data_IF_732116179790
#
_entry.id   IF_732116179790
#
_cell.length_a   1.000
_cell.length_b   1.000
_cell.length_c   1.000
_cell.angle_alpha   90.00
_cell.angle_beta   90.00
_cell.angle_gamma   90.00
#
_symmetry.space_group_name_H-M   'P 1'
#
loop_
_entity.id
_entity.type
_entity.pdbx_description
1 polymer ?
#
# COMPACT_ATOMS: atom_id res chain seq x y z
N UNK A 1 0.24 -8.83 -23.33
CA UNK A 1 0.55 -10.04 -22.76
C UNK A 1 0.03 -11.37 -23.39
N UNK A 2 -0.33 -11.83 -24.62
CA UNK A 2 -0.53 -13.21 -25.12
C UNK A 2 -0.19 -14.46 -24.34
N UNK A 3 1.02 -13.84 -23.66
CA UNK A 3 1.98 -15.41 -23.45
C UNK A 3 2.21 -15.10 -21.87
N UNK A 4 1.48 -14.25 -20.96
CA UNK A 4 1.61 -14.39 -19.60
C UNK A 4 1.37 -15.51 -19.00
N UNK A 5 0.50 -16.56 -19.74
CA UNK A 5 -0.31 -18.08 -18.95
C UNK A 5 0.97 -19.01 -19.26
N UNK A 6 1.62 -19.21 -20.45
CA UNK A 6 2.79 -19.47 -20.19
C UNK A 6 4.10 -19.42 -20.02
N UNK A 7 4.67 -18.26 -19.48
CA UNK A 7 5.60 -17.48 -18.87
C UNK A 7 5.52 -17.82 -17.46
N UNK A 8 4.26 -18.14 -16.70
CA UNK A 8 3.33 -18.34 -15.54
C UNK A 8 4.09 -19.99 -15.54
N UNK A 9 3.26 -20.94 -16.72
CA UNK A 9 3.45 -22.04 -16.70
C UNK A 9 4.94 -22.90 -16.41
N UNK A 10 6.08 -21.71 -17.50
CA UNK A 10 7.28 -22.07 -17.38
C UNK A 10 8.06 -21.99 -16.12
N UNK A 11 7.57 -20.81 -15.22
CA UNK A 11 8.35 -19.64 -14.52
C UNK A 11 7.56 -21.16 -12.87
N UNK A 12 6.37 -21.56 -12.81
CA UNK A 12 5.72 -23.12 -11.92
C UNK A 12 6.91 -23.88 -12.35
N UNK A 13 7.16 -24.31 -13.17
CA UNK A 13 8.26 -25.41 -13.24
C UNK A 13 9.47 -25.28 -12.77
N UNK A 14 9.86 -24.20 -12.87
CA UNK A 14 11.44 -23.29 -12.76
C UNK A 14 11.61 -23.36 -11.12
N UNK A 15 10.48 -22.58 -10.44
CA UNK A 15 10.18 -22.10 -9.19
C UNK A 15 9.89 -22.49 -8.45
N UNK A 16 8.80 -23.37 -9.08
CA UNK A 16 7.67 -24.51 -8.15
C UNK A 16 6.62 -23.18 -7.75
N UNK A 17 5.30 -23.62 -7.91
CA UNK A 17 3.75 -22.50 -8.08
C UNK A 17 3.35 -22.27 -6.60
N UNK A 18 4.60 -22.67 -5.52
CA UNK A 18 4.28 -22.13 -4.45
C UNK A 18 5.16 -21.03 -4.14
N UNK A 19 5.74 -21.03 -4.74
CA UNK A 19 6.86 -19.81 -4.50
C UNK A 19 6.53 -18.38 -5.68
N UNK A 20 5.63 -18.63 -6.03
CA UNK A 20 4.68 -17.32 -6.76
C UNK A 20 4.53 -16.19 -5.91
N UNK A 21 4.72 -15.23 -5.45
CA UNK A 21 4.86 -14.25 -4.99
C UNK A 21 3.34 -13.07 -5.42
N UNK A 22 3.35 -13.24 -6.39
CA UNK A 22 2.29 -12.67 -6.97
C UNK A 22 2.27 -11.97 -8.65
N UNK A 23 1.72 -11.52 -9.17
CA UNK A 23 1.26 -11.19 -10.51
C UNK A 23 1.07 -9.95 -10.62
N UNK A 24 2.15 -8.48 -10.63
CA UNK A 24 1.56 -7.37 -11.23
C UNK A 24 0.57 -6.92 -12.41
N UNK A 25 -0.02 -6.50 -12.27
CA UNK A 25 -0.72 -5.27 -13.73
C UNK A 25 -0.40 -4.30 -13.81
N UNK A 26 0.31 -3.88 -14.70
CA UNK A 26 0.90 -2.58 -14.23
C UNK A 26 0.67 -1.48 -16.11
N UNK A 27 -0.35 -0.64 -15.76
CA UNK A 27 -0.81 0.09 -17.03
C UNK A 27 0.27 1.00 -17.69
N UNK A 28 0.09 1.13 -19.14
CA UNK A 28 1.14 1.24 -19.76
C UNK A 28 0.89 2.19 -20.89
N UNK A 29 -0.61 2.91 -20.71
CA UNK A 29 -0.59 3.51 -21.83
C UNK A 29 -2.00 4.59 -21.22
N UNK A 30 -1.69 5.07 -21.86
CA UNK A 30 -2.41 6.59 -20.99
C UNK A 30 -4.02 6.78 -21.65
N UNK A 31 -4.21 6.23 -23.37
CA UNK A 31 -5.38 6.24 -23.66
C UNK A 31 -5.73 5.08 -24.50
N UNK A 32 -6.80 4.43 -24.29
CA UNK A 32 -7.32 3.01 -25.39
C UNK A 32 -6.95 3.35 -26.46
N UNK A 33 -6.76 1.89 -26.93
CA UNK A 33 -6.18 1.83 -29.06
C UNK A 33 -7.84 1.81 -29.33
N UNK A 34 -8.20 3.05 -30.00
CA UNK A 34 -9.26 3.08 -30.83
C UNK A 34 -9.62 1.87 -32.51
N UNK A 35 -8.21 1.74 -32.21
CA UNK A 35 -8.71 0.58 -33.99
C UNK A 35 -8.80 -0.79 -33.19
N UNK A 36 -8.51 -1.08 -31.78
CA UNK A 36 -8.74 -2.90 -31.27
C UNK A 36 -9.94 -3.06 -31.86
N UNK A 37 -9.98 -4.25 -32.47
CA UNK A 37 -11.17 -5.16 -32.44
C UNK A 37 -11.84 -6.11 -31.78
N UNK A 38 -11.22 -6.06 -30.16
CA UNK A 38 -12.03 -6.62 -28.99
C UNK A 38 -11.81 -5.12 -27.84
N UNK A 39 -11.03 -5.55 -26.90
CA UNK A 39 -10.06 -4.85 -25.80
C UNK A 39 -8.77 -4.16 -26.07
N UNK A 40 -9.28 -3.05 -25.84
CA UNK A 40 -7.35 -2.37 -25.89
C UNK A 40 -6.74 -2.77 -24.60
N UNK A 41 -5.47 -3.34 -25.01
CA UNK A 41 -4.58 -4.01 -24.44
C UNK A 41 -3.77 -3.06 -23.91
N UNK A 42 -4.07 -2.40 -22.41
CA UNK A 42 -3.53 -1.38 -21.66
C UNK A 42 -2.55 -1.40 -21.01
N UNK A 43 -1.99 -2.81 -20.67
CA UNK A 43 -1.18 -3.31 -19.50
C UNK A 43 -0.36 -3.81 -19.85
N UNK A 44 0.93 -4.26 -19.10
CA UNK A 44 2.04 -5.51 -19.39
C UNK A 44 1.40 -6.15 -17.85
N UNK A 45 2.10 -7.22 -17.35
CA UNK A 45 2.39 -7.92 -16.51
C UNK A 45 3.81 -8.11 -15.84
N UNK A 46 3.74 -8.07 -14.84
CA UNK A 46 5.39 -8.79 -13.96
C UNK A 46 5.12 -10.04 -13.38
N UNK A 47 5.32 -10.58 -13.67
CA UNK A 47 5.40 -12.42 -12.42
C UNK A 47 6.83 -11.82 -11.36
N UNK A 48 5.48 -12.49 -10.53
CA UNK A 48 7.38 -12.27 -9.18
C UNK A 48 7.21 -13.60 -8.42
N UNK A 49 8.50 -13.70 -8.79
CA UNK A 49 8.77 -15.23 -7.95
C UNK A 49 9.77 -15.24 -6.92
N UNK A 50 9.83 -15.73 -5.63
CA UNK A 50 10.87 -16.01 -5.12
C UNK A 50 11.62 -17.10 -4.97
N UNK A 51 12.96 -17.67 -4.58
CA UNK A 51 13.46 -19.08 -4.55
C UNK A 51 12.45 -19.53 -3.64
N UNK A 52 12.55 -19.17 -2.29
CA UNK A 52 11.99 -19.32 -1.29
C UNK A 52 11.02 -18.33 -0.64
N UNK A 53 9.66 -18.29 -1.16
CA UNK A 53 8.23 -17.63 -0.73
C UNK A 53 8.82 -17.55 0.96
N UNK A 54 8.53 -18.51 1.53
CA UNK A 54 8.65 -18.42 2.80
C UNK A 54 10.14 -17.51 3.93
N UNK A 55 11.23 -17.28 3.13
CA UNK A 55 12.02 -16.59 3.70
C UNK A 55 12.08 -15.03 2.76
N UNK A 56 11.12 -14.59 1.53
CA UNK A 56 10.87 -13.08 1.10
C UNK A 56 9.68 -12.63 1.47
N UNK A 57 9.90 -11.74 1.45
CA UNK A 57 8.79 -10.62 1.37
C UNK A 57 8.89 -9.46 0.52
N UNK A 58 8.44 -8.48 -0.17
CA UNK A 58 8.79 -7.05 -1.02
C UNK A 58 8.99 -6.11 -0.24
N UNK A 59 10.04 -5.66 -0.59
CA UNK A 59 10.25 -4.27 0.13
C UNK A 59 9.04 -3.37 0.18
N UNK A 60 9.18 -2.36 0.96
CA UNK A 60 8.15 -1.33 0.59
C UNK A 60 8.46 -0.35 0.16
N UNK A 61 7.22 0.06 -1.09
CA UNK A 61 7.55 1.17 -1.77
C UNK A 61 7.60 2.41 -0.92
N UNK A 62 8.89 3.82 -1.85
CA UNK A 62 8.08 4.75 -0.37
C UNK A 62 6.55 5.84 -0.98
N UNK A 63 6.26 6.28 -0.08
CA UNK A 63 5.44 7.29 -0.23
C UNK A 63 5.11 7.96 -1.20
N UNK A 64 4.11 8.40 -1.99
CA UNK A 64 3.93 9.45 -2.07
C UNK A 64 3.07 10.56 -1.99
N UNK A 65 3.32 12.24 -2.11
CA UNK A 65 3.28 13.40 -1.80
C UNK A 65 1.56 13.37 -1.39
N UNK A 66 0.66 12.68 -2.32
CA UNK A 66 -0.33 12.41 -1.97
C UNK A 66 -1.04 11.37 -1.06
N UNK A 67 -0.27 10.41 -0.55
CA UNK A 67 -0.27 9.63 0.37
C UNK A 67 -0.01 10.67 1.65
N UNK A 68 0.98 11.07 1.75
CA UNK A 68 1.66 11.99 2.68
C UNK A 68 0.87 13.20 3.23
N UNK A 69 0.15 13.83 2.12
CA UNK A 69 -0.89 14.61 2.59
C UNK A 69 -2.11 14.49 3.36
N UNK A 70 -2.18 13.00 3.23
CA UNK A 70 -3.41 12.60 3.97
C UNK A 70 -3.07 12.63 5.54
N UNK A 71 -2.15 13.13 5.64
CA UNK A 71 -1.33 13.42 7.35
C UNK A 71 -1.61 14.77 7.60
N UNK A 72 -2.61 15.01 8.72
CA UNK A 72 -2.24 16.79 9.29
C UNK A 72 -1.74 16.35 10.28
N UNK A 73 -1.79 17.74 11.55
CA UNK A 73 -1.31 17.88 12.51
C UNK A 73 -2.37 18.92 13.23
N UNK A 74 -3.74 18.21 13.19
CA UNK A 74 -4.90 19.59 13.75
C UNK A 74 -4.52 20.18 14.64
N UNK A 75 -3.83 19.25 16.36
CA UNK A 75 -3.73 19.18 17.75
C UNK A 75 -2.19 20.01 17.91
N UNK A 76 -1.28 20.19 16.56
CA UNK A 76 -0.30 20.40 16.86
C UNK A 76 0.38 19.62 17.96
N UNK A 77 0.44 18.37 17.32
CA UNK A 77 1.64 17.31 18.29
C UNK A 77 2.81 17.26 17.70
N UNK A 78 3.83 17.50 19.14
CA UNK A 78 4.93 17.47 18.88
C UNK A 78 5.82 16.32 18.32
N UNK A 79 5.00 15.44 18.07
CA UNK A 79 5.76 14.11 17.08
C UNK A 79 5.51 14.44 15.77
N UNK A 80 4.46 15.34 14.77
CA UNK A 80 4.54 15.50 14.24
C UNK A 80 3.35 15.22 13.36
N UNK A 81 2.78 15.05 12.12
CA UNK A 81 1.51 14.91 10.96
C UNK A 81 1.57 13.48 11.67
N UNK A 82 -0.11 13.38 11.99
CA UNK A 82 -1.24 11.88 11.89
C UNK A 82 -2.14 11.88 10.95
N UNK A 83 -2.19 10.53 11.19
CA UNK A 83 -3.84 10.11 10.02
C UNK A 83 -4.15 9.99 11.17
N UNK A 84 -5.91 9.93 10.93
CA UNK A 84 -6.85 9.57 12.07
C UNK A 84 -7.84 8.28 11.24
N UNK A 85 -7.43 7.21 12.41
CA UNK A 85 -8.44 6.34 12.19
C UNK A 85 -9.29 5.96 13.27
N UNK A 86 -10.62 4.89 13.06
CA UNK A 86 -11.63 4.53 13.75
C UNK A 86 -11.53 4.02 14.51
N UNK A 87 -11.61 4.01 16.21
CA UNK A 87 -11.28 3.23 17.17
C UNK A 87 -11.89 1.75 17.40
N UNK A 88 -13.01 1.81 16.21
CA UNK A 88 -14.18 0.86 16.48
C UNK A 88 -13.54 0.25 15.26
N UNK A 89 -14.45 -1.49 15.48
CA UNK A 89 -14.13 -2.48 14.48
C UNK A 89 -15.84 -2.80 13.95
N UNK A 90 -15.83 -3.62 12.50
CA UNK A 90 -16.84 -3.88 12.55
C UNK A 90 -17.40 -5.29 12.22
N UNK A 91 -16.97 -5.51 14.19
CA UNK A 91 -17.85 -6.81 14.81
C UNK A 91 -17.81 -6.72 15.84
N UNK A 92 -19.27 -7.25 15.93
CA UNK A 92 -20.44 -7.32 17.15
C UNK A 92 -19.75 -7.20 18.42
N UNK A 93 -20.57 -6.59 19.28
CA UNK A 93 -20.11 -7.54 20.95
C UNK A 93 -20.56 -8.88 21.01
N UNK A 94 -21.46 -9.85 20.45
CA UNK A 94 -21.20 -11.08 20.51
C UNK A 94 -20.10 -11.80 20.09
N UNK A 95 -19.44 -11.66 18.78
CA UNK A 95 -18.29 -12.12 18.28
C UNK A 95 -16.81 -11.80 19.27
N UNK A 96 -17.22 -10.80 19.93
CA UNK A 96 -15.96 -10.08 20.70
C UNK A 96 -16.52 -9.13 21.53
N UNK A 97 -17.07 -9.94 22.97
CA UNK A 97 -17.46 -9.23 24.06
C UNK A 97 -16.41 -8.95 25.35
N UNK A 98 -14.82 -9.09 24.81
CA UNK A 98 -14.21 -8.64 25.23
C UNK A 98 -13.34 -7.03 25.07
N UNK A 99 -14.27 -6.75 23.88
CA UNK A 99 -13.52 -5.35 22.81
C UNK A 99 -15.13 -4.61 23.22
N UNK A 100 -15.96 -5.17 24.14
CA UNK A 100 -17.35 -4.48 23.98
C UNK A 100 -17.19 -3.99 25.75
N UNK A 101 -16.46 -2.28 25.94
CA UNK A 101 -16.80 -1.86 27.35
C UNK A 101 -16.69 -0.31 27.14
N UNK A 102 -16.95 0.67 28.38
CA UNK A 102 -17.07 1.85 28.17
C UNK A 102 -15.61 2.52 28.50
N UNK A 103 -15.36 3.39 27.83
CA UNK A 103 -14.44 4.18 27.96
C UNK A 103 -14.46 6.13 28.66
N UNK A 104 -13.70 6.25 29.01
CA UNK A 104 -14.42 7.78 30.09
C UNK A 104 -14.03 8.89 28.63
N UNK A 105 -14.95 9.32 28.73
CA UNK A 105 -14.61 10.98 27.44
C UNK A 105 -14.05 11.41 28.30
N UNK A 106 -12.86 12.40 28.04
CA UNK A 106 -11.86 13.16 29.24
C UNK A 106 -12.39 14.59 29.22
N UNK A 107 -13.42 14.99 28.07
CA UNK A 107 -13.75 16.21 28.26
C UNK A 107 -14.85 16.74 28.89
N UNK A 108 -15.73 14.92 29.21
CA UNK A 108 -17.05 15.28 29.85
C UNK A 108 -17.65 14.80 30.50
N UNK A 109 -16.86 13.42 30.97
CA UNK A 109 -16.75 12.57 32.42
C UNK A 109 -17.36 11.11 31.50
N UNK A 110 -17.94 11.43 30.54
CA UNK A 110 -19.36 10.51 30.39
C UNK A 110 -18.92 9.13 29.43
N UNK A 111 -19.62 8.85 30.15
CA UNK A 111 -19.23 6.97 29.91
C UNK A 111 -19.85 6.77 28.05
N UNK A 112 -18.62 6.19 27.48
CA UNK A 112 -18.68 6.07 25.62
C UNK A 112 -18.55 4.47 25.71
N UNK A 113 -19.73 4.06 24.74
CA UNK A 113 -19.10 2.95 23.86
C UNK A 113 -19.33 2.74 22.91
N UNK A 114 -19.10 1.41 21.91
CA UNK A 114 -18.96 1.59 20.71
C UNK A 114 -20.26 1.28 20.54
N UNK A 115 -20.31 1.58 19.04
CA UNK A 115 -21.71 2.02 18.51
C UNK A 115 -22.10 0.64 17.79
N UNK A 116 -23.38 0.26 17.89
CA UNK A 116 -24.26 -0.64 17.91
C UNK A 116 -23.63 -1.61 16.55
N UNK A 117 -23.51 -2.53 16.70
CA UNK A 117 -22.80 -3.85 15.77
C UNK A 117 -21.20 -3.52 15.46
N UNK A 118 -21.09 -2.82 16.45
CA UNK A 118 -19.28 -2.67 16.06
C UNK A 118 -18.80 -2.87 18.11
N UNK A 119 -17.29 -2.73 17.89
CA UNK A 119 -16.78 -3.41 18.84
C UNK A 119 -15.32 -2.20 19.15
N UNK A 120 -14.88 -1.74 20.28
CA UNK A 120 -13.51 -0.98 20.13
C UNK A 120 -12.80 -2.40 19.31
N UNK A 121 -11.71 -1.51 18.72
CA UNK A 121 -10.33 -1.96 17.96
C UNK A 121 -9.07 -2.41 19.04
N UNK A 122 -9.35 -2.64 19.97
CA UNK A 122 -8.41 -2.52 21.24
C UNK A 122 -8.75 -2.98 22.62
N UNK A 123 -7.99 -4.12 22.88
CA UNK A 123 -8.46 -4.46 24.70
C UNK A 123 -8.20 -3.37 25.30
N UNK A 124 -8.80 -3.26 27.13
CA UNK A 124 -8.85 -2.68 27.82
C UNK A 124 -7.70 -1.97 28.22
N UNK A 125 -6.54 -2.81 28.67
CA UNK A 125 -5.22 -2.50 28.68
C UNK A 125 -4.62 -1.49 27.71
N UNK A 126 -4.67 -2.04 26.50
CA UNK A 126 -4.35 -1.71 24.94
C UNK A 126 -4.89 -0.25 24.80
N UNK A 127 -6.18 0.21 25.26
CA UNK A 127 -6.78 1.25 25.60
C UNK A 127 -6.23 1.97 26.38
N UNK A 128 -5.79 2.11 27.84
CA UNK A 128 -4.91 2.53 28.73
C UNK A 128 -3.65 3.30 28.25
N UNK A 129 -3.16 2.46 27.64
CA UNK A 129 -1.54 2.44 27.13
C UNK A 129 -1.78 3.76 26.02
N UNK A 130 -3.02 3.52 25.04
CA UNK A 130 -3.02 3.99 23.95
C UNK A 130 -3.65 6.14 24.76
N UNK A 131 -4.12 6.00 25.64
CA UNK A 131 -4.33 7.35 26.67
C UNK A 131 -3.03 7.28 27.02
N UNK A 132 -2.31 7.01 27.56
CA UNK A 132 -1.06 7.09 28.14
C UNK A 132 0.15 7.79 27.13
N UNK A 133 -0.22 7.40 25.88
CA UNK A 133 0.72 8.25 24.91
C UNK A 133 -0.03 9.48 23.98
N UNK A 134 -1.16 9.85 24.74
CA UNK A 134 -1.86 10.41 24.10
C UNK A 134 -2.44 10.18 22.13
N UNK A 135 -2.63 8.91 22.03
CA UNK A 135 -2.99 8.27 21.13
C UNK A 135 -4.72 8.20 20.87
N UNK A 136 -5.25 9.27 21.45
CA UNK A 136 -6.77 9.12 21.09
C UNK A 136 -6.85 10.85 20.87
N UNK A 137 -7.72 10.99 19.52
CA UNK A 137 -8.24 11.95 19.15
C UNK A 137 -9.85 12.07 19.11
N UNK A 138 -10.10 13.17 20.41
CA UNK A 138 -11.78 13.31 20.27
C UNK A 138 -11.95 14.78 19.30
N UNK A 139 -11.60 14.65 18.34
CA UNK A 139 -12.41 15.93 17.33
C UNK A 139 -11.41 17.48 17.73
N UNK A 140 -11.75 18.12 16.98
CA UNK A 140 -10.65 19.66 17.26
C UNK A 140 -11.05 20.23 18.21
N UNK A 141 -12.45 20.31 18.77
CA UNK A 141 -12.47 20.75 20.36
C UNK A 141 -12.64 20.26 21.47
N UNK A 142 -11.98 18.88 20.92
CA UNK A 142 -12.34 17.92 22.25
C UNK A 142 -13.34 17.44 22.51
N UNK A 143 -14.59 17.05 21.97
CA UNK A 143 -15.73 17.03 21.93
C UNK A 143 -16.72 16.13 21.29
N UNK A 144 -16.06 15.54 20.20
CA UNK A 144 -16.16 14.45 19.45
C UNK A 144 -16.96 12.67 20.04
N UNK A 145 -18.41 12.61 19.41
CA UNK A 145 -18.74 11.47 20.62
C UNK A 145 -17.91 10.13 20.76
N UNK A 146 -17.28 10.47 19.50
CA UNK A 146 -15.95 9.04 19.48
C UNK A 146 -14.61 9.08 19.37
N UNK A 147 -14.05 8.74 20.06
CA UNK A 147 -12.53 8.98 19.73
C UNK A 147 -12.33 8.06 18.65
N UNK A 148 -10.93 8.67 18.09
CA UNK A 148 -10.31 8.47 16.91
C UNK A 148 -8.68 8.04 17.16
N UNK A 149 -8.22 7.14 16.26
CA UNK A 149 -6.71 6.82 16.89
C UNK A 149 -5.85 7.87 15.93
N UNK A 150 -4.56 8.42 16.22
CA UNK A 150 -3.88 8.68 15.73
C UNK A 150 -2.65 7.66 15.19
N UNK A 151 -2.90 7.74 13.91
CA UNK A 151 -1.23 7.12 13.06
C UNK A 151 -0.42 7.94 12.83
N UNK A 152 0.81 8.22 13.61
CA UNK A 152 1.89 9.24 13.13
C UNK A 152 2.18 8.87 11.74
N UNK A 153 3.15 9.80 11.15
CA UNK A 153 4.08 9.61 9.78
C UNK A 153 5.01 9.11 9.70
N UNK A 154 5.68 9.70 10.90
CA UNK A 154 7.36 9.11 11.59
C UNK A 154 7.28 7.51 12.12
N UNK A 155 6.07 6.92 12.47
CA UNK A 155 6.48 5.71 12.35
C UNK A 155 5.40 5.18 11.64
N UNK A 156 5.47 5.62 10.74
CA UNK A 156 5.24 4.57 9.28
C UNK A 156 6.49 4.36 8.46
N UNK A 157 6.99 3.33 7.91
CA UNK A 157 7.99 2.52 7.13
C UNK A 157 7.22 2.98 5.46
N UNK A 158 7.25 3.06 4.80
CA UNK A 158 7.05 2.47 2.87
C UNK A 158 5.39 1.69 2.72
N UNK A 159 5.11 1.76 1.86
CA UNK A 159 3.76 0.88 1.90
C UNK A 159 3.92 0.01 0.92
N UNK A 160 3.39 -1.17 1.61
CA UNK A 160 3.27 -2.55 1.23
C UNK A 160 2.78 -2.46 -0.93
N UNK A 161 4.04 -2.93 -1.73
CA UNK A 161 3.53 -2.85 -3.08
C UNK A 161 1.97 -3.12 -3.66
N UNK A 162 1.29 -2.69 -4.06
CA UNK A 162 -0.02 -3.11 -4.97
C UNK A 162 0.73 -4.12 -5.98
N UNK A 163 -0.62 -5.22 -5.98
CA UNK A 163 -0.87 -5.58 -7.49
C UNK A 163 -1.08 -4.82 -8.69
N UNK A 164 -2.08 -3.58 -8.62
CA UNK A 164 -2.24 -2.78 -9.64
C UNK A 164 -1.11 -1.61 -10.00
N UNK A 165 -0.63 -1.73 -10.64
CA UNK A 165 0.42 -0.25 -11.04
C UNK A 165 0.08 0.73 -12.24
N UNK A 166 -0.97 2.22 -11.76
CA UNK A 166 -1.15 3.09 -12.70
C UNK A 166 0.29 3.57 -13.03
N UNK A 167 0.03 4.19 -14.63
CA UNK A 167 0.83 4.66 -15.47
C UNK A 167 0.99 6.34 -14.99
N UNK A 168 0.76 6.59 -14.08
CA UNK A 168 0.60 7.84 -13.29
C UNK A 168 1.81 8.18 -12.61
N UNK A 169 1.97 6.67 -11.67
CA UNK A 169 2.97 6.57 -10.96
C UNK A 169 4.18 6.04 -11.56
N UNK A 170 4.32 4.95 -12.56
CA UNK A 170 4.92 4.35 -12.99
C UNK A 170 5.09 4.34 -14.53
N UNK A 171 4.81 4.81 -14.90
CA UNK A 171 5.13 5.57 -16.48
C UNK A 171 4.15 4.91 -17.33
N UNK A 172 4.69 5.52 -18.63
CA UNK A 172 3.74 4.87 -19.85
C UNK A 172 4.85 4.61 -21.04
N UNK A 173 4.35 4.06 -21.62
CA UNK A 173 5.21 3.31 -23.36
C UNK A 173 5.43 4.72 -23.93
N UNK A 174 4.55 6.00 -23.72
CA UNK A 174 5.33 7.07 -24.40
C UNK A 174 6.19 7.70 -23.58
N UNK A 175 6.38 7.40 -22.14
CA UNK A 175 7.18 8.38 -21.02
C UNK A 175 8.54 7.38 -21.27
N UNK A 176 8.73 5.97 -21.33
CA UNK A 176 9.51 5.12 -21.51
C UNK A 176 10.12 5.75 -23.27
N UNK A 177 9.48 6.00 -24.35
CA UNK A 177 10.13 6.33 -25.77
C UNK A 177 10.57 7.78 -25.35
N UNK A 178 10.39 8.77 -24.74
CA UNK A 178 10.68 10.25 -24.35
C UNK A 178 11.92 9.74 -23.62
N UNK A 179 12.26 9.38 -22.45
CA UNK A 179 13.27 8.62 -21.89
C UNK A 179 14.78 8.32 -22.65
N UNK A 180 14.05 7.32 -23.82
CA UNK A 180 15.29 6.70 -24.58
C UNK A 180 15.04 7.61 -25.75
N UNK A 181 14.62 8.33 -25.86
CA UNK A 181 15.37 9.63 -27.11
C UNK A 181 15.75 10.58 -26.12
N UNK A 182 15.55 11.22 -24.99
CA UNK A 182 16.49 11.95 -24.01
C UNK A 182 17.89 11.31 -24.17
N UNK A 183 18.12 10.14 -24.13
CA UNK A 183 19.48 9.77 -24.38
C UNK A 183 19.87 9.32 -25.18
N UNK A 184 19.66 9.68 -26.34
CA UNK A 184 19.80 9.16 -27.97
C UNK A 184 20.14 7.93 -28.35
N UNK A 185 19.07 7.12 -27.14
CA UNK A 185 19.19 5.44 -27.73
C UNK A 185 18.04 5.25 -28.19
N UNK A 186 18.05 4.30 -29.35
CA UNK A 186 17.35 3.40 -29.80
C UNK A 186 16.70 1.88 -29.55
N UNK A 187 15.71 2.12 -28.52
CA UNK A 187 14.98 0.73 -28.12
C UNK A 187 13.67 0.27 -28.37
N UNK A 188 13.01 -0.62 -29.25
CA UNK A 188 11.75 -1.05 -29.73
C UNK A 188 10.26 -0.98 -28.94
N UNK A 189 10.58 -1.44 -27.60
CA UNK A 189 9.66 -1.57 -27.07
C UNK A 189 10.23 -1.02 -25.25
N UNK A 190 10.80 0.12 -24.94
CA UNK A 190 11.36 0.74 -23.71
C UNK A 190 10.07 0.39 -22.59
N UNK A 191 10.80 -0.29 -21.45
CA UNK A 191 9.83 0.16 -20.19
C UNK A 191 10.13 1.22 -19.76
N UNK A 192 9.23 2.20 -19.21
CA UNK A 192 9.56 3.36 -18.33
C UNK A 192 10.49 3.13 -17.22
N UNK A 193 11.26 3.94 -16.97
CA UNK A 193 12.39 4.07 -15.58
C UNK A 193 12.03 3.51 -14.28
N UNK A 194 10.53 4.46 -14.23
CA UNK A 194 9.95 4.33 -12.67
C UNK A 194 9.33 3.25 -12.53
N UNK A 195 9.19 2.16 -13.59
CA UNK A 195 8.50 1.08 -13.54
C UNK A 195 9.65 0.06 -13.29
N UNK A 196 11.02 -0.09 -13.69
CA UNK A 196 11.93 -0.55 -13.50
C UNK A 196 12.66 -0.72 -11.81
N UNK A 197 12.57 0.60 -11.38
CA UNK A 197 12.88 1.22 -10.36
C UNK A 197 12.38 0.60 -9.14
N UNK A 198 10.99 0.48 -9.44
CA UNK A 198 10.21 -0.03 -8.74
C UNK A 198 9.79 -1.38 -8.65
N UNK A 199 10.48 -2.58 -9.51
CA UNK A 199 10.38 -3.64 -9.93
C UNK A 199 11.74 -4.35 -9.04
N UNK A 200 12.70 -3.37 -9.93
CA UNK A 200 14.14 -3.62 -8.69
C UNK A 200 14.22 -3.27 -6.82
N UNK A 201 13.41 -1.76 -6.33
CA UNK A 201 12.77 -1.76 -4.97
C UNK A 201 12.61 -2.89 -4.15
N UNK A 202 10.90 -3.44 -5.22
CA UNK A 202 10.40 -4.16 -4.14
C UNK A 202 10.76 -5.89 -3.86
N UNK A 203 12.33 -6.20 -5.05
CA UNK A 203 13.08 -6.91 -5.08
C UNK A 203 13.95 -7.40 -4.44
N UNK A 204 14.81 -6.22 -4.53
CA UNK A 204 16.30 -5.74 -4.19
C UNK A 204 16.78 -5.90 -3.04
N UNK A 205 17.62 -6.01 -2.23
CA UNK A 205 18.32 -5.11 -0.81
C UNK A 205 19.58 -4.60 -1.54
N UNK A 206 20.31 -3.10 -0.87
CA UNK A 206 21.04 -2.48 -1.52
C UNK A 206 21.88 -3.23 -1.93
N UNK A 207 22.24 -3.95 -1.77
CA UNK A 207 23.70 -5.13 -1.66
C UNK A 207 23.26 -6.15 -2.41
N UNK A 208 21.58 -6.15 -3.31
CA UNK A 208 21.67 -7.00 -4.13
C UNK A 208 22.63 -6.91 -5.73
N UNK A 209 23.21 -8.42 -6.30
CA UNK A 209 23.22 -8.44 -7.48
C UNK A 209 22.17 -8.47 -8.29
N UNK A 210 22.07 -7.46 -9.29
CA UNK A 210 20.62 -7.89 -10.28
C UNK A 210 21.35 -8.19 -11.57
N UNK A 211 20.70 -9.17 -12.25
CA UNK A 211 21.03 -9.77 -13.56
C UNK A 211 19.86 -9.55 -14.70
N UNK A 212 20.09 -9.20 -15.64
CA UNK A 212 18.86 -8.38 -16.77
C UNK A 212 19.70 -9.77 -17.99
N UNK A 213 18.78 -10.39 -17.86
CA UNK A 213 19.31 -11.45 -19.07
C UNK A 213 18.80 -11.51 -20.66
N UNK A 214 18.34 -10.09 -20.75
CA UNK A 214 17.47 -9.21 -22.13
C UNK A 214 18.08 -7.83 -22.30
N UNK A 215 18.72 -7.48 -21.37
CA UNK A 215 19.13 -5.91 -21.75
C UNK A 215 20.62 -5.60 -22.61
#
# INVERSE_FOLDING_TARGET
DNEVHRARMVLDEIFGVENHAGTIVSANKVSPTNDAQTFSEDHDYVLVYARNLADWMPNKLERTNEQEELYGNPDEDTRGPWNSLTYTSNKSASERPNLNYAIIHPKTGVEVWPQDGTTWRFTQERHQENVSKNLLYWGVNGDARQPRFKRFLADMGGVVPRSVWGYDRFGSTQRASLEMQELGLRFPTPKPLNLLEAIVAIGASNDAVILDSFA
#
